data_IF_207054128992
#
_entry.id   IF_207054128992
#
_cell.length_a   1.000
_cell.length_b   1.000
_cell.length_c   1.000
_cell.angle_alpha   90.00
_cell.angle_beta   90.00
_cell.angle_gamma   90.00
#
_symmetry.space_group_name_H-M   'P 1'
#
loop_
_entity.id
_entity.type
_entity.pdbx_description
1 polymer ?
#
# COMPACT_ATOMS: atom_id res chain seq x y z
N UNK A 1 2.27 -29.19 9.78
CA UNK A 1 2.03 -28.38 8.54
C UNK A 1 0.68 -27.96 8.37
N UNK A 2 1.21 -26.55 8.59
CA UNK A 2 0.03 -25.32 8.16
C UNK A 2 -0.03 -25.35 6.82
N UNK A 3 -0.89 -26.21 6.45
CA UNK A 3 -1.44 -25.05 4.62
C UNK A 3 -1.78 -23.80 4.74
N UNK A 4 -0.83 -23.35 4.31
CA UNK A 4 -1.23 -21.87 4.00
C UNK A 4 -2.59 -21.89 3.03
N UNK A 5 -3.93 -21.64 3.65
CA UNK A 5 -4.81 -20.81 2.98
C UNK A 5 -4.32 -19.84 1.51
N UNK A 6 -3.76 -20.38 0.70
CA UNK A 6 -3.71 -19.20 -0.11
C UNK A 6 -5.50 -18.71 -0.93
N UNK A 7 -5.52 -18.02 -0.30
CA UNK A 7 -6.76 -17.13 -0.35
C UNK A 7 -6.92 -16.60 -2.00
N UNK A 8 -7.95 -16.51 -2.74
CA UNK A 8 -8.19 -15.91 -4.27
C UNK A 8 -8.68 -14.75 -3.51
N UNK A 9 -7.94 -13.46 -4.25
CA UNK A 9 -8.07 -12.10 -4.22
C UNK A 9 -8.77 -11.52 -5.56
N UNK A 10 -9.28 -9.86 -5.91
CA UNK A 10 -9.83 -9.53 -6.76
C UNK A 10 -9.52 -8.84 -7.09
N UNK A 11 -9.22 -7.79 -8.12
CA UNK A 11 -9.66 -6.42 -7.99
C UNK A 11 -10.93 -5.68 -8.54
N UNK A 12 -11.99 -4.97 -7.99
CA UNK A 12 -13.27 -5.00 -8.44
C UNK A 12 -13.17 -3.43 -8.92
N UNK A 13 -13.76 -3.90 -10.18
CA UNK A 13 -13.97 -2.00 -10.93
C UNK A 13 -15.30 -1.76 -10.73
N UNK A 14 -16.24 -0.88 -10.33
CA UNK A 14 -17.55 -0.53 -10.60
C UNK A 14 -17.96 0.16 -12.02
N UNK A 15 -19.17 -0.02 -12.33
CA UNK A 15 -19.64 0.40 -13.89
C UNK A 15 -18.36 -0.05 -14.85
N UNK A 16 -18.13 -1.13 -15.32
CA UNK A 16 -16.67 -1.74 -15.84
C UNK A 16 -17.34 -2.75 -16.48
N UNK A 17 -17.75 -2.99 -18.00
CA UNK A 17 -17.56 -3.83 -18.27
C UNK A 17 -17.05 -4.51 -19.09
N UNK A 18 -16.19 -5.99 -19.54
CA UNK A 18 -15.42 -6.29 -20.39
C UNK A 18 -16.32 -7.07 -21.79
N UNK A 19 -16.50 -6.35 -23.00
CA UNK A 19 -17.52 -6.68 -23.68
C UNK A 19 -16.73 -8.32 -24.73
N UNK A 20 -15.68 -8.13 -24.55
CA UNK A 20 -15.14 -9.27 -25.81
C UNK A 20 -14.30 -10.24 -25.44
N UNK A 21 -14.37 -10.57 -23.55
CA UNK A 21 -13.51 -11.54 -23.33
C UNK A 21 -14.38 -12.98 -23.69
N UNK A 22 -13.45 -14.16 -24.06
CA UNK A 22 -13.43 -15.59 -23.92
C UNK A 22 -14.32 -15.74 -22.75
N UNK A 23 -15.35 -15.74 -22.87
CA UNK A 23 -16.22 -16.03 -21.56
C UNK A 23 -16.26 -17.87 -21.64
N UNK A 24 -15.72 -18.66 -20.30
CA UNK A 24 -15.94 -19.76 -20.10
C UNK A 24 -17.44 -20.14 -19.40
N UNK A 25 -18.31 -19.31 -18.49
CA UNK A 25 -19.32 -19.68 -17.86
C UNK A 25 -20.61 -17.99 -18.08
N UNK A 26 -21.82 -18.60 -18.43
CA UNK A 26 -22.53 -17.48 -18.31
C UNK A 26 -23.56 -18.04 -17.32
N UNK A 27 -24.16 -17.31 -16.44
CA UNK A 27 -24.88 -17.70 -15.42
C UNK A 27 -25.73 -16.29 -14.69
N UNK A 28 -26.00 -17.18 -13.71
CA UNK A 28 -26.95 -16.02 -12.61
C UNK A 28 -26.13 -16.37 -11.26
N UNK A 29 -26.07 -14.90 -10.38
CA UNK A 29 -25.45 -14.97 -9.14
C UNK A 29 -26.20 -14.11 -8.15
N UNK A 30 -26.22 -14.49 -7.17
CA UNK A 30 -27.35 -13.29 -6.23
C UNK A 30 -26.81 -12.37 -5.44
N UNK A 31 -25.43 -12.53 -5.94
CA UNK A 31 -24.18 -11.55 -5.51
C UNK A 31 -23.32 -10.92 -6.40
N UNK A 32 -22.32 -9.57 -6.59
CA UNK A 32 -21.08 -10.17 -6.43
C UNK A 32 -20.36 -10.93 -5.66
N UNK A 33 -20.69 -11.16 -4.61
CA UNK A 33 -19.67 -12.47 -3.83
C UNK A 33 -20.34 -13.96 -4.23
N UNK A 34 -21.09 -13.86 -4.88
CA UNK A 34 -21.29 -15.16 -5.29
C UNK A 34 -20.74 -15.55 -6.95
N UNK A 35 -20.60 -14.40 -7.25
CA UNK A 35 -20.01 -14.15 -8.91
C UNK A 35 -18.43 -14.55 -8.94
N UNK A 36 -17.53 -13.66 -7.45
CA UNK A 36 -16.64 -13.83 -7.15
C UNK A 36 -15.89 -15.13 -6.39
N UNK A 37 -17.04 -15.74 -6.05
CA UNK A 37 -16.63 -17.38 -5.33
C UNK A 37 -16.79 -17.94 -6.54
N UNK A 38 -17.31 -17.85 -7.59
CA UNK A 38 -17.27 -19.10 -8.54
C UNK A 38 -16.19 -18.83 -9.78
N UNK A 39 -16.05 -17.39 -9.76
CA UNK A 39 -14.32 -17.51 -10.22
C UNK A 39 -13.40 -17.83 -9.28
N UNK A 40 -13.55 -17.89 -8.35
CA UNK A 40 -12.23 -18.20 -7.41
C UNK A 40 -12.56 -19.89 -7.20
N UNK A 41 -13.19 -20.56 -7.35
CA UNK A 41 -13.51 -21.76 -7.97
C UNK A 41 -12.69 -22.42 -8.94
N UNK A 42 -13.01 -21.85 -10.01
CA UNK A 42 -12.70 -21.93 -11.53
C UNK A 42 -11.13 -21.84 -11.66
N UNK A 43 -10.54 -22.80 -11.62
CA UNK A 43 -9.06 -22.23 -11.94
C UNK A 43 -8.80 -21.69 -13.59
N UNK A 44 -9.60 -22.01 -14.04
CA UNK A 44 -9.45 -21.23 -15.85
C UNK A 44 -10.07 -19.77 -15.76
N UNK A 45 -10.70 -19.08 -14.86
CA UNK A 45 -11.24 -18.08 -14.62
C UNK A 45 -9.97 -16.76 -13.96
N UNK A 46 -9.93 -16.18 -15.02
CA UNK A 46 -9.05 -14.80 -14.96
C UNK A 46 -9.99 -13.55 -14.57
N UNK A 47 -10.83 -13.56 -14.87
CA UNK A 47 -11.69 -12.29 -14.78
C UNK A 47 -13.15 -12.50 -14.46
N UNK A 48 -13.95 -11.86 -14.02
CA UNK A 48 -15.51 -11.81 -14.74
C UNK A 48 -16.24 -10.39 -14.69
N UNK A 49 -17.37 -10.36 -15.32
CA UNK A 49 -18.33 -9.67 -15.29
C UNK A 49 -19.86 -9.74 -14.16
N UNK A 50 -19.77 -9.23 -13.48
CA UNK A 50 -21.52 -9.26 -12.42
C UNK A 50 -21.94 -7.45 -12.83
N UNK A 51 -23.22 -7.93 -13.30
CA UNK A 51 -24.76 -7.30 -13.54
C UNK A 51 -25.48 -7.00 -12.21
N UNK A 52 -25.31 -6.19 -11.69
CA UNK A 52 -26.36 -6.06 -9.62
C UNK A 52 -27.96 -5.95 -10.37
N UNK A 53 -27.92 -5.42 -11.59
CA UNK A 53 -29.53 -5.22 -11.94
C UNK A 53 -30.41 -6.55 -11.87
N UNK A 54 -30.32 -7.47 -12.77
CA UNK A 54 -30.80 -9.04 -12.98
C UNK A 54 -29.79 -10.15 -12.51
N UNK A 55 -28.68 -9.61 -11.64
CA UNK A 55 -28.04 -10.90 -11.02
C UNK A 55 -26.86 -11.86 -12.14
N UNK A 56 -26.47 -11.05 -13.12
CA UNK A 56 -25.76 -12.05 -14.35
C UNK A 56 -24.77 -12.19 -13.66
N UNK A 57 -23.75 -12.88 -14.30
CA UNK A 57 -22.27 -13.44 -14.02
C UNK A 57 -21.78 -14.17 -15.34
N UNK A 58 -20.50 -13.75 -15.64
CA UNK A 58 -19.69 -14.26 -17.03
C UNK A 58 -18.66 -14.26 -16.29
N UNK A 59 -18.34 -15.35 -16.06
CA UNK A 59 -16.67 -15.96 -16.21
C UNK A 59 -15.73 -15.99 -17.40
N UNK A 60 -14.76 -15.04 -17.17
CA UNK A 60 -13.45 -14.79 -18.14
C UNK A 60 -12.34 -15.60 -18.32
N UNK A 61 -11.83 -16.08 -18.95
CA UNK A 61 -10.81 -17.04 -18.96
C UNK A 61 -9.48 -15.80 -19.65
N UNK A 62 -9.44 -14.36 -19.95
CA UNK A 62 -8.43 -13.51 -19.97
C UNK A 62 -8.68 -12.38 -18.49
N UNK A 63 -6.87 -11.88 -18.91
CA UNK A 63 -6.86 -10.81 -17.82
C UNK A 63 -6.73 -9.71 -18.86
N UNK A 64 -7.17 -8.45 -17.93
CA UNK A 64 -6.85 -7.51 -19.49
C UNK A 64 -5.36 -6.43 -18.97
N UNK A 65 -4.49 -7.75 -20.06
CA UNK A 65 -3.36 -6.74 -20.10
C UNK A 65 -2.86 -6.75 -21.10
N UNK A 66 -3.57 -6.48 -21.96
CA UNK A 66 -3.15 -5.56 -23.83
C UNK A 66 -4.86 -4.92 -23.58
N UNK A 67 -3.93 -4.07 -23.86
CA UNK A 67 -5.34 -2.07 -24.34
C UNK A 67 -6.66 -2.37 -23.53
N UNK A 68 -6.32 -1.00 -23.37
CA UNK A 68 -7.32 -0.20 -22.31
C UNK A 68 -8.27 -0.07 -22.71
N UNK A 69 -8.87 -0.61 -24.40
CA UNK A 69 -10.18 0.02 -25.53
C UNK A 69 -11.18 -1.06 -25.58
N UNK A 70 -10.82 -2.44 -24.56
CA UNK A 70 -12.33 -3.05 -24.50
C UNK A 70 -13.36 -3.03 -23.27
N UNK A 71 -13.09 -2.24 -22.15
CA UNK A 71 -13.58 -2.14 -21.16
C UNK A 71 -14.71 -1.10 -21.41
N UNK A 72 -15.79 -1.41 -21.26
CA UNK A 72 -17.00 0.02 -21.49
C UNK A 72 -17.07 -0.05 -20.35
N UNK A 73 -17.81 1.43 -20.04
CA UNK A 73 -18.53 2.26 -18.99
C UNK A 73 -20.24 1.22 -18.96
N UNK A 74 -20.90 0.58 -18.39
CA UNK A 74 -21.88 0.33 -17.66
C UNK A 74 -22.31 0.27 -16.76
N UNK A 75 -23.23 0.99 -16.51
CA UNK A 75 -23.99 1.17 -14.87
C UNK A 75 -24.51 -0.05 -14.18
N UNK A 76 -24.53 -0.40 -13.36
CA UNK A 76 -24.66 -1.47 -12.13
C UNK A 76 -23.78 -2.58 -12.72
N UNK A 77 -22.74 -2.72 -13.67
CA UNK A 77 -21.76 -3.53 -13.96
C UNK A 77 -20.76 -3.54 -13.07
N UNK A 78 -19.76 -4.78 -12.71
CA UNK A 78 -19.04 -5.03 -11.72
C UNK A 78 -17.90 -5.75 -12.63
N UNK A 79 -16.90 -5.27 -12.85
CA UNK A 79 -15.91 -5.96 -13.05
C UNK A 79 -14.64 -6.57 -12.18
N UNK A 80 -14.29 -8.20 -12.10
CA UNK A 80 -13.42 -8.48 -11.33
C UNK A 80 -12.43 -9.03 -11.79
N UNK A 81 -10.78 -8.73 -11.00
CA UNK A 81 -9.84 -8.96 -12.22
C UNK A 81 -9.32 -10.23 -10.76
N UNK A 82 -9.15 -10.91 -11.60
CA UNK A 82 -8.54 -12.57 -10.50
C UNK A 82 -6.66 -11.90 -10.08
N UNK A 83 -6.46 -11.88 -9.16
CA UNK A 83 -4.87 -11.28 -8.80
C UNK A 83 -4.40 -12.90 -8.42
N UNK A 84 -2.83 -13.14 -9.25
CA UNK A 84 -2.17 -14.14 -9.53
C UNK A 84 -1.72 -13.95 -7.47
N UNK A 85 -1.40 -14.84 -7.22
CA UNK A 85 -0.60 -14.71 -5.42
C UNK A 85 1.03 -14.43 -6.05
N UNK A 86 1.22 -14.55 -7.87
CA UNK A 86 2.71 -14.30 -7.52
C UNK A 86 2.74 -13.13 -8.39
N UNK A 87 2.01 -12.32 -8.94
CA UNK A 87 1.26 -10.93 -9.04
C UNK A 87 1.69 -9.96 -7.71
N UNK A 88 1.75 -10.98 -6.34
CA UNK A 88 2.59 -10.37 -5.21
C UNK A 88 3.96 -10.87 -5.32
N UNK A 89 4.42 -9.99 -6.77
CA UNK A 89 5.80 -9.02 -5.81
C UNK A 89 4.74 -8.14 -5.46
N UNK A 90 4.13 -8.40 -4.02
CA UNK A 90 4.12 -6.95 -3.27
C UNK A 90 4.83 -5.95 -3.50
N UNK A 91 4.88 -5.28 -4.18
CA UNK A 91 6.33 -3.76 -4.19
C UNK A 91 5.70 -3.30 -2.78
N UNK A 92 6.26 -4.08 -1.93
CA UNK A 92 6.02 -3.88 -0.45
C UNK A 92 6.27 -2.22 -0.18
N UNK A 93 5.38 -2.04 -0.25
CA UNK A 93 5.40 0.19 -0.38
C UNK A 93 6.33 0.37 0.68
N UNK A 94 7.39 1.05 0.67
CA UNK A 94 8.28 1.54 1.84
C UNK A 94 9.04 0.57 2.40
N UNK A 95 8.88 -0.64 1.89
CA UNK A 95 10.02 -1.52 2.85
C UNK A 95 11.27 -1.39 2.12
N UNK A 96 11.85 -0.96 1.11
CA UNK A 96 12.96 -0.51 0.33
C UNK A 96 13.20 0.78 -0.18
N UNK A 97 14.47 0.90 -0.51
CA UNK A 97 14.58 2.93 -1.12
C UNK A 97 13.89 2.57 -2.55
N UNK A 98 14.22 1.62 -3.07
CA UNK A 98 13.19 1.74 -4.43
C UNK A 98 12.36 1.64 -4.31
N UNK A 99 10.96 1.37 -2.84
CA UNK A 99 9.75 1.03 -3.16
C UNK A 99 9.13 2.70 -2.21
N UNK A 100 10.04 3.26 -2.00
CA UNK A 100 9.44 4.56 -0.88
C UNK A 100 8.31 5.06 -1.37
N UNK A 101 7.82 5.46 -0.44
CA UNK A 101 5.90 6.11 -0.92
C UNK A 101 6.74 7.55 -0.72
N UNK A 102 5.79 8.41 -1.19
CA UNK A 102 5.72 9.82 -0.81
C UNK A 102 5.42 10.34 0.46
N UNK A 103 4.27 9.75 1.63
CA UNK A 103 4.29 10.00 2.82
C UNK A 103 3.74 8.33 3.13
N UNK A 104 4.01 8.63 4.80
CA UNK A 104 3.28 7.52 5.50
C UNK A 104 1.47 7.27 5.06
N UNK A 105 0.80 8.39 4.61
CA UNK A 105 -0.83 8.68 4.51
C UNK A 105 -0.47 8.08 2.98
N UNK A 106 0.47 7.78 1.83
CA UNK A 106 -0.01 6.76 1.11
C UNK A 106 0.37 5.09 0.97
N UNK A 107 0.42 4.91 2.47
CA UNK A 107 0.06 3.87 3.19
C UNK A 107 -0.88 2.88 3.23
N UNK A 108 -1.89 4.04 3.72
CA UNK A 108 -3.37 4.04 3.58
C UNK A 108 -4.20 2.98 3.36
N UNK A 109 -4.13 3.38 1.53
CA UNK A 109 -4.53 2.62 0.79
C UNK A 109 -4.38 1.43 0.18
N UNK A 110 -3.53 0.89 0.83
CA UNK A 110 -3.25 -0.76 0.69
C UNK A 110 -3.76 -1.41 1.37
N UNK A 111 -3.79 -2.92 0.39
CA UNK A 111 -4.95 -4.00 1.05
C UNK A 111 -4.19 -5.31 0.71
N UNK A 112 -3.76 -6.07 2.20
CA UNK A 112 -3.77 -4.75 3.60
C UNK A 112 -3.59 -3.99 3.86
N UNK A 113 -3.49 -3.05 5.28
CA UNK A 113 -3.89 -1.83 5.45
C UNK A 113 -1.88 -2.73 6.50
N UNK A 114 -0.93 -1.87 5.93
CA UNK A 114 0.46 -2.02 6.63
C UNK A 114 0.79 -1.72 8.12
N UNK A 115 1.16 -2.29 9.49
CA UNK A 115 1.31 -2.13 10.68
C UNK A 115 1.56 -1.01 11.02
N UNK A 116 1.83 0.12 11.63
CA UNK A 116 2.72 0.87 12.55
C UNK A 116 4.34 0.04 12.10
N UNK A 117 5.04 1.10 12.20
CA UNK A 117 6.47 0.67 11.74
C UNK A 117 7.27 1.40 10.67
N UNK A 118 8.40 1.44 11.04
CA UNK A 118 9.26 2.19 9.61
C UNK A 118 9.26 1.45 8.38
N UNK A 119 9.22 2.48 7.90
CA UNK A 119 8.79 2.49 6.03
C UNK A 119 10.02 3.07 5.40
N UNK A 120 10.36 3.59 4.20
CA UNK A 120 11.01 4.77 3.11
C UNK A 120 10.05 5.40 2.60
N UNK A 121 10.25 6.95 2.66
CA UNK A 121 9.19 7.56 2.16
C UNK A 121 10.31 8.63 1.63
N UNK A 122 10.01 9.25 0.43
CA UNK A 122 10.36 10.14 -0.28
C UNK A 122 9.41 11.68 -0.48
N UNK A 123 9.14 12.18 0.23
CA UNK A 123 8.34 13.33 0.14
C UNK A 123 8.63 14.20 -0.95
N UNK A 124 9.78 14.66 -1.35
CA UNK A 124 10.76 15.46 -2.39
C UNK A 124 10.07 15.43 -3.62
N UNK A 125 9.59 13.89 -4.16
CA UNK A 125 9.55 13.27 -5.69
C UNK A 125 10.91 13.37 -6.47
N UNK A 126 12.06 13.76 -5.74
CA UNK A 126 12.73 13.79 -6.58
C UNK A 126 13.74 12.45 -6.80
N UNK A 127 14.91 12.20 -6.76
CA UNK A 127 15.92 10.82 -7.17
C UNK A 127 15.42 10.53 -5.92
N UNK A 128 15.10 8.79 -6.04
CA UNK A 128 14.83 7.89 -5.06
C UNK A 128 16.09 7.69 -3.91
N UNK A 129 17.20 8.43 -4.52
CA UNK A 129 18.52 8.18 -4.10
C UNK A 129 18.53 9.16 -2.47
N UNK A 130 17.26 9.78 -2.62
CA UNK A 130 17.29 11.00 -1.01
C UNK A 130 16.50 10.32 -0.39
N UNK A 131 15.53 9.19 -0.80
CA UNK A 131 14.10 8.65 0.08
C UNK A 131 14.90 8.28 1.29
N UNK A 132 14.50 8.05 2.28
CA UNK A 132 14.96 7.93 3.90
C UNK A 132 13.53 7.29 4.59
N UNK A 133 14.18 6.71 5.94
CA UNK A 133 12.98 6.10 7.00
C UNK A 133 12.96 6.58 7.74
N UNK A 134 11.34 6.71 7.87
CA UNK A 134 10.69 7.31 8.60
C UNK A 134 9.31 6.22 9.51
N UNK A 135 8.94 6.66 10.51
CA UNK A 135 8.37 6.09 11.32
C UNK A 135 6.78 6.32 10.72
N UNK A 136 6.04 5.25 10.16
CA UNK A 136 4.59 5.43 10.21
C UNK A 136 3.83 4.60 10.80
N UNK A 137 2.73 5.63 11.45
CA UNK A 137 2.05 5.16 12.39
C UNK A 137 0.67 4.71 11.96
N UNK A 138 -0.04 3.69 11.41
CA UNK A 138 -1.31 3.45 10.59
C UNK A 138 -2.16 3.10 11.43
N UNK A 139 -2.24 3.15 12.90
CA UNK A 139 -2.81 2.73 13.47
C UNK A 139 -3.90 3.99 14.09
N UNK A 140 -3.48 4.68 14.62
CA UNK A 140 -3.92 5.57 15.61
C UNK A 140 -4.49 7.35 14.33
N UNK A 141 -5.89 7.32 14.83
CA UNK A 141 -6.95 8.17 14.19
C UNK A 141 -6.87 7.78 13.06
N UNK A 142 -7.19 6.45 11.95
CA UNK A 142 -7.28 6.47 10.77
C UNK A 142 -6.03 6.05 10.46
N UNK A 143 -4.47 5.98 10.82
CA UNK A 143 -3.27 5.64 10.53
C UNK A 143 -2.48 7.34 9.34
N UNK A 144 -1.50 6.64 9.19
CA UNK A 144 -0.98 7.71 7.61
C UNK A 144 -0.19 8.50 8.13
N UNK A 145 -0.07 8.60 9.58
CA UNK A 145 0.75 9.35 10.04
C UNK A 145 2.17 9.56 10.09
N UNK A 146 2.93 10.18 9.71
CA UNK A 146 4.51 10.56 9.73
C UNK A 146 5.22 11.01 11.34
N UNK A 147 6.02 10.24 11.69
CA UNK A 147 6.81 10.80 12.85
C UNK A 147 7.65 11.73 12.56
N UNK A 148 7.85 13.02 12.79
CA UNK A 148 9.00 14.26 12.39
C UNK A 148 9.51 15.02 13.41
N UNK A 149 9.45 14.03 14.76
CA UNK A 149 10.47 14.14 15.66
C UNK A 149 10.11 13.69 17.33
N UNK A 150 10.78 12.72 17.70
CA UNK A 150 10.52 12.31 19.43
C UNK A 150 12.08 12.23 19.96
N UNK A 151 11.66 12.62 21.34
CA UNK A 151 13.01 12.66 22.20
C UNK A 151 12.42 13.02 23.59
N UNK A 152 13.70 12.12 24.18
CA UNK A 152 13.86 12.07 25.72
C UNK A 152 15.18 12.90 26.55
N UNK A 153 14.94 12.78 27.49
CA UNK A 153 16.13 13.52 28.39
C UNK A 153 16.49 12.20 28.91
N UNK A 154 18.03 12.25 29.24
CA UNK A 154 19.00 11.38 30.30
C UNK A 154 18.41 11.74 31.50
N UNK A 155 17.91 12.73 31.60
CA UNK A 155 17.57 13.46 33.51
C UNK A 155 16.76 14.38 33.62
N UNK A 156 15.55 14.29 33.37
CA UNK A 156 14.62 15.14 33.36
C UNK A 156 14.19 15.81 34.53
N UNK A 157 15.02 15.40 35.84
CA UNK A 157 14.60 16.13 37.34
C UNK A 157 15.38 17.58 37.32
N UNK A 158 16.92 17.11 36.37
CA UNK A 158 17.85 18.10 36.40
C UNK A 158 17.93 18.53 35.33
N UNK A 159 17.41 19.11 34.29
CA UNK A 159 16.91 19.60 33.28
C UNK A 159 18.27 20.46 32.52
N UNK A 160 18.87 21.61 33.53
CA UNK A 160 20.03 22.20 33.62
C UNK A 160 21.56 21.72 33.82
N UNK A 161 21.28 20.60 34.07
CA UNK A 161 22.74 20.05 34.53
C UNK A 161 23.26 19.44 33.12
N UNK A 162 24.81 19.65 33.05
CA UNK A 162 25.73 19.17 31.50
C UNK A 162 25.42 18.21 31.66
N UNK A 163 25.41 16.97 32.29
CA UNK A 163 25.52 15.75 32.12
C UNK A 163 24.09 14.98 31.61
N UNK A 164 22.97 16.03 31.58
CA UNK A 164 21.74 15.61 30.80
C UNK A 164 22.33 15.92 29.59
N UNK A 165 21.08 15.08 28.61
CA UNK A 165 21.44 14.71 27.21
C UNK A 165 20.42 14.27 26.30
N UNK A 166 20.21 15.20 25.48
CA UNK A 166 18.86 14.41 24.20
C UNK A 166 19.12 12.86 23.62
N UNK A 167 18.02 12.28 23.81
CA UNK A 167 17.98 11.00 23.10
C UNK A 167 16.85 10.90 22.32
N UNK A 168 17.16 11.28 21.00
CA UNK A 168 16.06 11.41 19.79
C UNK A 168 15.60 9.69 19.61
N UNK A 169 14.44 9.70 18.92
CA UNK A 169 13.77 8.49 18.64
C UNK A 169 13.27 8.96 17.04
N UNK A 170 13.66 7.97 16.42
CA UNK A 170 13.66 6.81 16.29
C UNK A 170 15.51 7.12 16.28
N UNK A 171 15.95 6.05 16.97
CA UNK A 171 17.30 6.13 17.24
C UNK A 171 18.15 5.45 16.52
N UNK A 172 17.93 5.63 14.69
CA UNK A 172 18.59 5.19 13.68
C UNK A 172 19.56 5.60 13.47
N UNK A 173 20.71 5.62 13.38
CA UNK A 173 22.15 5.93 12.84
C UNK A 173 21.67 6.86 11.53
N UNK A 174 21.09 8.04 11.76
CA UNK A 174 21.32 9.21 10.76
C UNK A 174 22.82 9.71 10.54
N UNK A 175 23.45 9.38 9.16
CA UNK A 175 24.80 9.53 8.97
C UNK A 175 24.36 12.05 8.82
N UNK A 176 24.84 12.06 10.00
CA UNK A 176 24.96 13.64 9.50
C UNK A 176 25.53 14.02 8.36
N UNK A 177 25.12 14.67 7.77
CA UNK A 177 25.35 15.31 6.41
C UNK A 177 26.16 16.41 6.66
N UNK A 178 25.78 17.37 7.94
CA UNK A 178 25.91 18.44 8.73
C UNK A 178 27.03 18.06 9.45
N UNK A 179 28.25 17.81 9.29
CA UNK A 179 29.51 18.09 10.32
C UNK A 179 29.19 19.59 11.12
N UNK A 180 28.68 19.35 12.37
CA UNK A 180 28.83 21.15 13.26
C UNK A 180 30.51 21.68 13.42
N UNK A 181 31.22 21.23 12.39
CA UNK A 181 32.40 21.51 12.36
C UNK A 181 33.02 23.13 11.80
N UNK A 182 31.76 23.75 12.27
CA UNK A 182 31.68 25.37 11.80
C UNK A 182 30.95 26.08 12.67
N UNK A 183 31.12 25.70 13.76
CA UNK A 183 30.34 27.24 14.87
C UNK A 183 31.61 27.94 15.11
N UNK A 184 31.75 28.56 14.26
CA UNK A 184 33.23 29.67 14.30
C UNK A 184 32.86 30.34 15.71
N UNK A 185 33.52 29.94 17.24
CA UNK A 185 33.34 30.51 18.29
C UNK A 185 33.89 32.01 18.24
N UNK A 186 33.69 32.70 17.42
CA UNK A 186 34.32 34.18 17.71
C UNK A 186 33.25 35.34 18.10
N UNK A 187 33.20 35.14 19.59
CA UNK A 187 32.94 36.85 20.35
C UNK A 187 31.54 37.47 20.04
N UNK A 188 30.75 37.52 20.61
CA UNK A 188 29.76 38.22 21.66
C UNK A 188 30.71 39.06 23.27
N UNK A 189 31.07 40.06 21.96
CA UNK A 189 31.44 41.33 23.26
C UNK A 189 30.19 42.48 22.61
#
# INVERSE_FOLDING_TARGET
MKTEEHGVFFKIEENSFLHDGDSIWDGEADSLLSCSQLCARNAACKSANFMADHGACSLLRQRQTRHAEKRSHRQGSFYLEKVDSASRISKSLGTSQSSAVPSCQALVSESPLPSSGVYWINPDSGSQANAFKAYCDMETDGGGWTLVWSYTFTNYNNFMDNSNAITPRPNWQVRPVVECSHLDNSSIE
#
